data_IF_129793499938
#
_entry.id   IF_129793499938
#
_cell.length_a   1.000
_cell.length_b   1.000
_cell.length_c   1.000
_cell.angle_alpha   90.00
_cell.angle_beta   90.00
_cell.angle_gamma   90.00
#
_symmetry.space_group_name_H-M   'P 1'
#
loop_
_entity.id
_entity.type
_entity.pdbx_description
1 polymer ?
#
# COMPACT_ATOMS: atom_id res chain seq x y z
N UNK A 1 10.54 -4.56 3.08
CA UNK A 1 10.64 -5.46 4.35
C UNK A 1 11.04 -7.28 4.04
N UNK A 2 12.25 -7.54 4.18
CA UNK A 2 12.52 -8.99 3.98
C UNK A 2 11.61 -9.75 5.54
N UNK A 3 10.78 -10.49 5.54
CA UNK A 3 10.40 -11.45 6.27
C UNK A 3 11.00 -13.03 6.57
N UNK A 4 12.16 -12.93 7.70
CA UNK A 4 12.70 -14.73 7.42
C UNK A 4 11.41 -15.38 7.80
N UNK A 5 11.03 -16.75 6.71
CA UNK A 5 10.28 -17.45 7.11
C UNK A 5 11.24 -18.54 7.66
N UNK A 6 11.43 -18.54 8.66
CA UNK A 6 12.13 -19.59 9.28
C UNK A 6 10.70 -20.99 9.14
N UNK A 7 11.49 -21.93 8.94
CA UNK A 7 10.95 -23.43 7.62
C UNK A 7 10.33 -24.17 8.98
N UNK A 8 8.97 -23.17 9.22
CA UNK A 8 7.60 -24.00 10.29
C UNK A 8 6.70 -24.31 8.94
N UNK A 9 5.66 -25.25 9.12
CA UNK A 9 4.99 -25.88 8.78
C UNK A 9 3.47 -25.14 8.67
N UNK A 10 3.91 -23.68 9.52
CA UNK A 10 2.77 -22.93 9.94
C UNK A 10 2.71 -21.41 9.59
N UNK A 11 1.48 -21.21 9.17
CA UNK A 11 1.01 -20.02 8.62
C UNK A 11 1.75 -18.82 9.37
N UNK A 12 2.89 -17.85 8.17
CA UNK A 12 3.62 -16.76 8.72
C UNK A 12 2.61 -15.36 8.55
N UNK A 13 2.71 -14.53 9.55
CA UNK A 13 1.57 -13.22 9.10
C UNK A 13 2.60 -12.16 9.00
N UNK A 14 2.76 -11.84 8.37
CA UNK A 14 3.56 -10.27 7.37
C UNK A 14 2.70 -8.93 8.27
N UNK A 15 3.39 -8.23 9.13
CA UNK A 15 2.74 -7.16 9.40
C UNK A 15 3.31 -6.08 9.28
N UNK A 16 1.75 -5.34 8.97
CA UNK A 16 1.94 -4.04 8.38
C UNK A 16 1.43 -2.85 9.84
N UNK A 17 1.64 -1.58 9.78
CA UNK A 17 1.47 -0.63 10.83
C UNK A 17 1.24 0.34 10.77
N UNK A 18 0.50 1.57 11.13
CA UNK A 18 1.01 2.84 11.53
C UNK A 18 -0.17 3.77 12.36
N UNK A 19 0.13 4.89 13.16
CA UNK A 19 0.05 5.57 13.63
C UNK A 19 -1.75 6.28 13.32
N UNK A 20 -2.19 5.90 14.15
CA UNK A 20 -3.66 6.49 13.92
C UNK A 20 -4.33 7.25 15.33
N UNK A 21 -5.20 8.61 14.81
CA UNK A 21 -5.94 9.34 16.33
C UNK A 21 -6.91 8.87 16.33
N UNK A 22 -7.37 8.32 17.44
CA UNK A 22 -8.41 7.93 17.95
C UNK A 22 -9.56 8.34 18.81
N UNK A 23 -10.93 8.51 18.96
CA UNK A 23 -11.68 9.11 19.87
C UNK A 23 -12.20 10.10 19.13
N UNK A 24 -12.93 11.29 19.75
CA UNK A 24 -13.07 12.34 20.38
C UNK A 24 -11.81 13.31 20.23
N UNK A 25 -11.44 12.93 21.69
CA UNK A 25 -9.89 13.19 22.02
C UNK A 25 -8.99 13.29 20.74
N UNK A 26 -8.65 12.39 20.06
CA UNK A 26 -7.90 12.42 19.01
C UNK A 26 -6.82 11.55 19.64
N UNK A 27 -6.59 10.83 20.81
CA UNK A 27 -5.18 9.74 21.16
C UNK A 27 -4.16 9.69 20.29
N UNK A 28 -3.67 9.37 20.35
CA UNK A 28 -2.49 8.73 19.66
C UNK A 28 -2.78 6.94 19.68
N UNK A 29 -2.70 6.34 18.95
CA UNK A 29 -3.09 4.55 18.46
C UNK A 29 -2.24 4.14 17.46
N UNK A 30 -2.34 3.10 17.41
CA UNK A 30 -1.64 1.81 16.29
C UNK A 30 -2.53 0.86 15.68
N UNK A 31 -2.72 1.35 14.38
CA UNK A 31 -3.33 0.33 13.67
C UNK A 31 -2.13 -1.04 12.89
N UNK A 32 -2.48 -2.22 13.32
CA UNK A 32 -1.61 -3.76 12.84
C UNK A 32 -2.73 -4.09 11.77
N UNK A 33 -2.34 -4.63 10.77
CA UNK A 33 -2.57 -5.48 9.75
C UNK A 33 -1.26 -6.23 9.47
N UNK A 34 -1.76 -7.22 8.18
CA UNK A 34 -0.83 -7.76 7.51
C UNK A 34 -1.57 -8.64 6.58
N UNK A 35 -0.60 -9.94 5.89
CA UNK A 35 -1.12 -10.70 5.36
C UNK A 35 -0.14 -12.03 5.51
N UNK A 36 -1.29 -13.08 5.31
CA UNK A 36 -0.75 -14.76 6.16
C UNK A 36 -0.44 -15.67 4.56
N UNK A 37 0.99 -15.38 4.89
CA UNK A 37 1.37 -16.82 3.76
C UNK A 37 0.87 -18.05 4.25
N UNK A 38 0.40 -18.81 3.14
CA UNK A 38 -0.20 -19.85 3.20
C UNK A 38 0.65 -21.01 2.51
N UNK A 39 1.71 -20.95 1.97
CA UNK A 39 2.00 -21.57 0.62
C UNK A 39 1.60 -21.26 -0.57
N UNK A 40 2.77 -21.36 -1.64
CA UNK A 40 1.96 -21.51 -3.16
C UNK A 40 1.35 -22.59 -3.63
N UNK A 41 0.25 -21.97 -3.97
CA UNK A 41 -0.86 -23.23 -4.26
C UNK A 41 -1.30 -22.29 -5.49
N UNK A 42 -0.75 -22.76 -6.52
CA UNK A 42 -1.73 -22.15 -7.77
C UNK A 42 -3.29 -22.74 -8.19
N UNK A 43 -3.61 -23.37 -7.07
CA UNK A 43 -5.34 -23.80 -7.02
C UNK A 43 -5.88 -23.66 -5.93
N UNK A 44 -5.41 -22.36 -5.43
CA UNK A 44 -6.32 -21.59 -4.02
C UNK A 44 -7.29 -20.95 -4.66
N UNK A 45 -8.73 -20.82 -4.52
CA UNK A 45 -9.95 -20.20 -4.55
C UNK A 45 -10.40 -19.24 -3.59
N UNK A 46 -9.19 -18.93 -3.03
CA UNK A 46 -9.71 -18.06 -1.44
C UNK A 46 -8.28 -17.70 -0.61
N UNK A 47 -8.37 -16.53 0.11
CA UNK A 47 -7.14 -16.09 0.51
C UNK A 47 -7.50 -15.95 2.52
N UNK A 48 -6.73 -15.88 3.05
CA UNK A 48 -6.69 -16.31 4.43
C UNK A 48 -7.05 -15.22 4.93
N UNK A 49 -8.07 -14.89 5.89
CA UNK A 49 -8.75 -13.61 5.88
C UNK A 49 -7.84 -13.15 7.27
N UNK A 50 -7.54 -11.85 7.59
CA UNK A 50 -6.69 -11.02 8.50
C UNK A 50 -7.50 -9.90 9.13
N UNK A 51 -7.11 -10.23 10.69
CA UNK A 51 -8.05 -9.54 11.54
C UNK A 51 -7.25 -8.11 11.80
N UNK A 52 -7.29 -6.58 11.73
CA UNK A 52 -7.14 -5.44 11.88
C UNK A 52 -6.93 -5.80 13.62
N UNK A 53 -5.67 -5.63 13.92
CA UNK A 53 -5.92 -4.79 15.79
C UNK A 53 -5.44 -3.13 15.73
N UNK A 54 -6.30 -2.67 16.39
CA UNK A 54 -6.15 -1.28 16.92
C UNK A 54 -5.70 -1.23 18.55
N UNK A 55 -4.51 -0.49 18.70
CA UNK A 55 -4.20 -0.53 19.81
C UNK A 55 -4.27 1.36 20.39
N UNK A 56 -5.10 1.40 21.47
CA UNK A 56 -5.42 2.77 21.91
C UNK A 56 -4.69 3.66 23.07
N UNK A 57 -3.92 4.14 23.20
CA UNK A 57 -2.94 5.05 23.98
C UNK A 57 -4.00 5.27 24.76
N UNK A 58 -3.88 5.25 26.42
CA UNK A 58 -4.75 5.04 27.69
C UNK A 58 -3.93 6.38 28.75
N UNK A 59 -4.97 6.94 29.61
CA UNK A 59 -4.36 8.19 30.19
C UNK A 59 -2.90 7.97 30.98
N UNK A 60 -2.71 6.57 31.25
CA UNK A 60 -1.15 6.47 31.78
C UNK A 60 0.09 6.39 30.57
N UNK A 61 -0.41 6.45 29.52
CA UNK A 61 0.61 6.29 28.13
C UNK A 61 1.02 4.65 27.81
N UNK A 62 0.11 3.99 28.36
CA UNK A 62 -0.02 2.83 27.82
C UNK A 62 -0.56 1.97 26.71
N UNK A 63 -0.74 1.01 25.79
CA UNK A 63 -1.63 0.47 24.75
C UNK A 63 -2.18 -0.31 24.88
N UNK A 64 -3.44 -0.05 24.94
CA UNK A 64 -4.26 -1.40 25.02
C UNK A 64 -5.07 -1.64 23.56
N UNK A 65 -5.55 -3.38 23.53
CA UNK A 65 -6.03 -3.79 22.33
C UNK A 65 -7.55 -3.42 22.51
N UNK A 66 -7.85 -2.12 21.51
CA UNK A 66 -9.13 -1.31 21.95
C UNK A 66 -9.98 -1.67 20.32
N UNK A 67 -9.57 -2.79 19.72
CA UNK A 67 -9.99 -2.98 18.19
C UNK A 67 -11.83 -2.77 18.09
N UNK A 68 -12.07 -4.09 18.83
CA UNK A 68 -13.74 -3.77 19.23
C UNK A 68 -14.71 -2.66 19.74
N UNK A 69 -13.84 -1.69 20.21
CA UNK A 69 -14.26 0.29 20.50
C UNK A 69 -14.58 0.47 19.52
N UNK A 70 -13.72 0.53 18.37
CA UNK A 70 -13.34 1.66 17.50
C UNK A 70 -14.41 0.96 16.17
N UNK A 71 -13.73 -0.87 15.67
CA UNK A 71 -13.62 -1.05 14.01
C UNK A 71 -15.54 -2.44 14.32
N UNK A 72 -16.04 -1.94 13.77
CA UNK A 72 -17.07 -2.50 13.76
C UNK A 72 -17.41 -4.59 13.06
N UNK A 73 -16.15 -4.29 12.63
CA UNK A 73 -15.47 -5.81 12.48
C UNK A 73 -14.39 -5.91 12.04
N UNK A 74 -13.20 -6.17 12.47
CA UNK A 74 -11.38 -5.96 12.07
C UNK A 74 -11.08 -7.20 11.17
N UNK A 75 -11.95 -8.23 10.41
CA UNK A 75 -11.85 -8.83 9.16
C UNK A 75 -11.62 -8.48 8.05
N UNK A 76 -10.58 -8.94 7.29
CA UNK A 76 -10.09 -7.85 6.00
C UNK A 76 -9.08 -9.23 4.68
N UNK A 77 -9.40 -8.49 4.43
CA UNK A 77 -7.85 -9.83 2.89
C UNK A 77 -7.12 -9.34 3.46
N UNK A 78 -6.54 -9.08 3.95
CA UNK A 78 -4.89 -8.61 4.33
C UNK A 78 -4.66 -7.84 3.38
N UNK A 79 -3.59 -6.80 4.34
CA UNK A 79 -2.74 -5.45 3.12
C UNK A 79 -1.03 -5.37 3.35
N UNK A 80 -0.89 -5.45 2.56
CA UNK A 80 0.74 -4.87 2.45
C UNK A 80 1.31 -3.57 3.15
N UNK A 81 0.41 -2.49 2.99
CA UNK A 81 0.71 -1.60 4.43
C UNK A 81 -0.56 -0.68 4.90
N UNK A 82 -0.45 0.09 5.57
CA UNK A 82 -1.53 0.56 6.25
C UNK A 82 -1.66 2.73 5.98
N UNK A 83 -2.57 2.99 5.54
CA UNK A 83 -2.38 4.21 5.01
C UNK A 83 -3.84 5.37 6.00
N UNK A 84 -2.77 6.17 6.45
CA UNK A 84 -3.86 6.79 7.63
C UNK A 84 -3.90 8.20 7.11
N UNK A 85 -5.09 9.00 6.82
CA UNK A 85 -5.29 9.97 6.72
C UNK A 85 -6.90 10.25 6.84
N UNK A 86 -7.38 11.54 7.01
CA UNK A 86 -8.96 12.09 7.00
C UNK A 86 -9.29 12.06 5.36
N UNK A 87 -9.79 11.12 4.80
CA UNK A 87 -10.30 11.02 3.44
C UNK A 87 -11.68 11.78 3.58
N UNK A 88 -12.88 12.18 4.82
CA UNK A 88 -13.79 12.49 4.47
C UNK A 88 -14.03 13.70 4.38
N UNK A 89 -12.62 14.31 5.08
CA UNK A 89 -12.93 15.68 5.79
C UNK A 89 -13.28 15.93 6.78
N UNK A 90 -13.86 14.95 7.48
CA UNK A 90 -14.21 15.44 8.92
C UNK A 90 -13.62 15.84 10.14
N UNK A 91 -12.62 15.83 10.08
CA UNK A 91 -11.06 16.22 11.41
C UNK A 91 -10.86 15.06 11.85
N UNK A 92 -11.26 13.75 11.64
CA UNK A 92 -10.45 12.56 12.02
C UNK A 92 -9.93 11.31 11.25
N UNK A 93 -8.88 10.76 11.78
CA UNK A 93 -7.86 9.49 10.72
C UNK A 93 -9.41 9.13 10.92
N UNK A 94 -9.06 8.33 8.94
CA UNK A 94 -9.18 7.44 8.43
C UNK A 94 -8.26 6.01 8.32
N UNK A 95 -8.82 4.56 7.79
CA UNK A 95 -7.49 4.24 7.43
C UNK A 95 -8.19 3.67 6.23
N UNK A 96 -7.21 3.13 5.36
CA UNK A 96 -6.98 2.67 3.70
C UNK A 96 -6.16 1.22 3.43
N UNK A 97 -6.45 0.33 3.56
CA UNK A 97 -6.20 -0.72 3.38
C UNK A 97 -6.07 -1.51 2.00
N UNK A 98 -5.17 -1.46 1.35
CA UNK A 98 -5.42 -1.93 0.00
C UNK A 98 -5.11 -3.58 -0.21
N UNK A 99 -5.79 -4.25 -0.57
CA UNK A 99 -5.64 -5.54 -0.49
C UNK A 99 -4.09 -6.26 -0.91
N UNK A 100 -3.97 -7.61 -0.04
CA UNK A 100 -2.48 -7.75 -0.30
C UNK A 100 -2.34 -9.13 0.06
N UNK A 101 -2.12 -10.17 -1.45
CA UNK A 101 -2.35 -11.62 -1.25
C UNK A 101 -1.36 -11.94 -2.05
N UNK A 102 0.43 -12.23 -2.03
CA UNK A 102 0.93 -12.26 -2.85
C UNK A 102 1.27 -14.03 -2.78
N UNK A 103 1.00 -14.50 -1.70
CA UNK A 103 0.20 -16.34 -1.61
C UNK A 103 -1.02 -16.18 -0.78
N UNK A 104 -2.04 -16.73 -2.19
CA UNK A 104 -2.02 -17.56 -3.00
C UNK A 104 -2.07 -16.72 -4.51
N UNK A 105 -1.72 -15.89 -4.51
CA UNK A 105 -1.85 -14.30 -6.10
C UNK A 105 -3.13 -14.33 -6.15
N UNK A 106 -4.35 -14.57 -5.24
CA UNK A 106 -5.41 -13.87 -5.33
C UNK A 106 -6.14 -12.65 -5.13
N UNK A 107 -6.07 -11.82 -6.44
CA UNK A 107 -6.95 -10.74 -6.28
C UNK A 107 -8.13 -10.30 -5.33
N UNK A 108 -7.71 -9.84 -4.54
CA UNK A 108 -9.21 -8.86 -3.71
C UNK A 108 -9.64 -7.78 -3.64
N UNK A 109 -10.51 -7.52 -2.86
CA UNK A 109 -11.31 -6.22 -2.54
C UNK A 109 -10.75 -5.25 -1.56
N UNK A 110 -9.79 -4.56 -1.52
CA UNK A 110 -9.66 -3.37 -0.40
C UNK A 110 -10.77 -3.03 0.03
N UNK A 111 -10.22 -2.55 1.46
CA UNK A 111 -10.93 -1.84 2.76
C UNK A 111 -10.70 -1.03 3.48
N UNK A 112 -11.54 -0.10 3.47
CA UNK A 112 -11.46 1.58 4.14
C UNK A 112 -12.12 0.96 5.25
N UNK A 113 -11.52 1.62 6.71
CA UNK A 113 -12.63 2.10 7.61
C UNK A 113 -12.55 3.80 7.79
N UNK A 114 -13.80 4.26 7.63
CA UNK A 114 -14.15 5.86 7.62
C UNK A 114 -14.98 6.36 8.92
N UNK A 115 -14.26 7.23 9.84
CA UNK A 115 -14.27 7.84 10.81
C UNK A 115 -16.19 8.10 10.92
N UNK A 116 -16.90 8.10 11.43
CA UNK A 116 -17.96 8.66 12.10
C UNK A 116 -17.74 9.71 13.08
N UNK A 117 -19.07 10.97 13.38
CA UNK A 117 -19.32 11.67 14.30
C UNK A 117 -19.24 11.12 15.65
N UNK A 118 -19.41 9.90 15.76
CA UNK A 118 -19.65 9.09 17.33
C UNK A 118 -17.72 8.72 17.44
N UNK A 119 -17.08 8.68 16.51
CA UNK A 119 -15.69 8.61 17.08
C UNK A 119 -15.66 6.93 16.89
N UNK A 120 -16.32 5.98 16.25
CA UNK A 120 -16.09 5.01 15.94
C UNK A 120 -16.13 4.88 14.00
N UNK A 121 -15.92 3.93 13.67
CA UNK A 121 -15.56 3.91 12.24
C UNK A 121 -17.38 2.95 11.54
N UNK A 122 -16.91 3.47 10.33
CA UNK A 122 -17.94 2.40 9.13
C UNK A 122 -16.72 1.82 8.23
N UNK A 123 -17.41 0.23 7.91
CA UNK A 123 -16.46 -0.39 7.48
C UNK A 123 -17.00 -0.28 5.55
N UNK A 124 -16.41 -0.05 4.79
CA UNK A 124 -16.35 0.16 3.41
C UNK A 124 -15.53 -1.13 2.99
N UNK A 125 -16.24 -2.20 1.89
CA UNK A 125 -15.57 -3.04 0.98
C UNK A 125 -15.75 -2.12 -0.38
N UNK A 126 -14.66 -2.25 -0.86
CA UNK A 126 -14.05 -1.58 -2.13
C UNK A 126 -14.51 -2.77 -3.42
N UNK A 127 -15.21 -1.50 -4.48
CA UNK A 127 -15.18 -2.39 -5.65
C UNK A 127 -14.14 -2.78 -6.56
N UNK A 128 -12.66 -3.01 -6.09
CA UNK A 128 -11.84 -2.88 -6.79
C UNK A 128 -11.02 -4.98 -6.60
N UNK A 129 -10.73 -5.48 -7.40
CA UNK A 129 -9.80 -6.58 -7.43
C UNK A 129 -8.33 -6.59 -8.13
N UNK A 130 -7.63 -6.09 -6.44
CA UNK A 130 -6.39 -6.19 -6.26
C UNK A 130 -5.33 -7.08 -5.54
N UNK A 131 -4.22 -7.52 -6.15
CA UNK A 131 -3.26 -7.79 -5.03
C UNK A 131 -2.13 -6.68 -4.80
N UNK A 132 -2.18 -5.45 -4.14
CA UNK A 132 -1.39 -4.54 -3.72
C UNK A 132 -0.22 -4.89 -3.24
N UNK A 133 0.66 -5.13 -3.32
CA UNK A 133 2.39 -5.24 -2.63
C UNK A 133 2.45 -3.70 -2.35
N UNK A 134 2.35 -2.94 -2.81
CA UNK A 134 2.46 -1.87 -1.70
C UNK A 134 1.18 -0.56 -2.01
N UNK A 135 1.24 0.52 -0.88
CA UNK A 135 0.09 1.54 -1.22
C UNK A 135 0.59 2.90 -0.90
N UNK A 136 0.40 3.82 -0.96
CA UNK A 136 1.65 4.60 -0.74
C UNK A 136 0.34 5.97 -0.68
N UNK A 137 0.45 6.70 0.79
CA UNK A 137 -0.43 7.73 0.63
C UNK A 137 0.25 9.08 0.13
N UNK A 138 -0.36 10.08 -0.55
CA UNK A 138 0.02 11.42 -0.84
C UNK A 138 -1.02 12.22 -0.97
N UNK A 139 -0.82 13.56 -0.60
CA UNK A 139 -1.48 14.89 -0.93
C UNK A 139 -1.62 15.35 -2.49
N UNK A 140 -2.30 14.92 -3.40
CA UNK A 140 -2.95 15.30 -4.37
C UNK A 140 -3.48 16.32 -4.73
N UNK A 141 -3.49 17.66 -5.09
CA UNK A 141 -4.22 18.88 -5.25
C UNK A 141 -4.89 19.39 -3.57
N UNK A 142 -4.09 18.46 -2.56
CA UNK A 142 -4.47 18.83 -1.38
C UNK A 142 -5.19 17.90 -0.83
N UNK A 143 -5.68 16.78 -1.75
CA UNK A 143 -6.68 15.42 -1.32
C UNK A 143 -5.78 14.15 -0.73
N UNK A 144 -5.97 13.70 0.22
CA UNK A 144 -5.58 12.25 0.53
C UNK A 144 -6.29 11.46 -0.84
N UNK A 145 -5.00 10.73 -0.91
CA UNK A 145 -5.00 9.79 -2.52
C UNK A 145 -3.54 8.94 -2.41
N UNK A 146 -4.64 7.66 -2.43
CA UNK A 146 -3.53 6.49 -2.39
C UNK A 146 -3.31 5.44 -3.99
N UNK A 147 -2.10 5.86 -3.80
CA UNK A 147 -1.64 4.95 -5.40
C UNK A 147 -1.09 3.68 -4.63
N UNK A 148 -1.74 2.66 -5.36
CA UNK A 148 -1.57 1.27 -5.00
C UNK A 148 -0.17 0.92 -6.36
N UNK A 149 0.54 0.37 -6.13
CA UNK A 149 1.76 -0.90 -6.66
C UNK A 149 1.43 -2.40 -6.52
N UNK A 150 0.34 -2.75 -7.62
CA UNK A 150 -0.14 -4.43 -7.54
C UNK A 150 0.44 -5.22 -8.38
N UNK A 151 0.17 -6.81 -8.15
CA UNK A 151 0.73 -7.71 -8.83
C UNK A 151 -1.14 -8.12 -9.49
N UNK A 152 -2.46 -7.23 -10.17
CA UNK A 152 -3.38 -7.38 -10.19
C UNK A 152 -3.78 -8.31 -11.69
N UNK A 153 -4.15 -9.16 -12.02
CA UNK A 153 -4.47 -9.79 -13.75
C UNK A 153 -3.96 -8.79 -14.70
N UNK A 154 -4.36 -7.50 -14.50
CA UNK A 154 -4.08 -6.85 -15.42
C UNK A 154 -3.10 -5.68 -15.35
N UNK A 155 -2.22 -5.92 -13.50
CA UNK A 155 -1.04 -5.18 -13.59
C UNK A 155 -1.78 -3.44 -13.37
N UNK A 156 -2.73 -3.23 -13.20
CA UNK A 156 -3.05 -2.33 -12.69
C UNK A 156 -2.01 -1.37 -11.72
N UNK A 157 -2.17 0.00 -11.63
CA UNK A 157 -1.67 0.84 -10.61
C UNK A 157 -2.97 2.09 -10.54
N UNK A 158 -3.76 1.38 -9.49
CA UNK A 158 -5.15 2.17 -9.41
C UNK A 158 -4.25 3.01 -8.46
N UNK A 159 -5.64 4.60 -8.37
CA UNK A 159 -4.85 5.73 -7.70
C UNK A 159 -6.46 5.89 -6.90
N UNK A 160 -6.63 5.64 -5.97
CA UNK A 160 -8.23 6.01 -4.86
C UNK A 160 -8.19 7.49 -4.36
N UNK A 161 -9.04 7.73 -4.62
CA UNK A 161 -10.08 9.21 -4.13
C UNK A 161 -10.93 9.25 -3.34
N UNK A 162 -11.39 9.75 -2.36
CA UNK A 162 -12.38 9.45 -2.02
C UNK A 162 -13.82 10.14 -2.61
N UNK A 163 -14.73 10.31 -2.68
CA UNK A 163 -15.57 10.51 -3.55
C UNK A 163 -16.42 11.28 -2.97
N UNK A 164 -16.81 11.61 -1.72
CA UNK A 164 -17.44 12.24 -0.64
C UNK A 164 -19.21 11.48 -0.47
N UNK A 165 -19.42 10.27 -1.15
CA UNK A 165 -20.71 9.38 -1.01
C UNK A 165 -20.62 7.99 -0.38
N UNK A 166 -19.38 8.12 0.79
CA UNK A 166 -18.89 6.68 1.36
C UNK A 166 -18.12 5.91 0.35
N UNK A 167 -17.80 5.98 0.16
CA UNK A 167 -16.62 5.27 -1.08
C UNK A 167 -15.33 6.09 -1.90
N UNK A 168 -14.82 5.02 -2.43
CA UNK A 168 -13.41 5.61 -3.33
C UNK A 168 -13.84 5.37 -4.84
N UNK A 169 -13.31 6.59 -5.33
CA UNK A 169 -13.17 6.74 -6.79
C UNK A 169 -11.87 5.52 -7.48
N UNK A 170 -12.19 4.58 -7.91
CA UNK A 170 -10.35 4.38 -8.53
C UNK A 170 -10.62 4.48 -10.00
N UNK A 171 -8.97 5.50 -10.06
CA UNK A 171 -8.62 5.62 -11.58
C UNK A 171 -7.25 4.70 -12.05
N UNK A 172 -7.19 4.63 -12.88
CA UNK A 172 -6.64 3.09 -13.37
C UNK A 172 -5.60 4.37 -14.79
N UNK A 173 -5.87 5.54 -14.90
CA UNK A 173 -4.76 6.53 -15.50
C UNK A 173 -3.10 5.91 -15.75
N UNK A 174 -2.88 5.87 -14.94
CA UNK A 174 -1.43 5.09 -14.52
C UNK A 174 -1.29 4.21 -15.61
N UNK A 175 -2.40 2.90 -16.07
CA UNK A 175 -2.16 2.51 -16.72
C UNK A 175 -1.46 0.80 -16.33
N UNK A 176 -1.37 0.17 -16.70
CA UNK A 176 -0.44 -1.30 -16.10
C UNK A 176 1.16 -1.10 -16.29
N UNK A 177 1.79 -1.65 -15.83
CA UNK A 177 3.03 -1.99 -15.08
C UNK A 177 3.11 -2.95 -14.38
N UNK A 178 4.73 -3.37 -14.72
CA UNK A 178 5.53 -4.53 -14.15
C UNK A 178 5.90 -3.85 -12.46
N UNK A 179 5.22 -3.04 -11.87
CA UNK A 179 6.03 -2.22 -10.33
C UNK A 179 5.34 -2.90 -9.07
N UNK A 180 6.30 -3.61 -7.97
CA UNK A 180 6.20 -3.76 -6.61
C UNK A 180 5.91 -2.62 -5.45
N UNK A 181 6.53 -1.41 -6.00
CA UNK A 181 6.46 -0.27 -4.88
C UNK A 181 6.50 1.15 -5.68
N UNK A 182 5.75 1.77 -4.98
CA UNK A 182 5.31 3.19 -5.02
C UNK A 182 5.58 4.05 -4.03
N UNK A 183 6.12 5.29 -4.13
CA UNK A 183 6.53 6.72 -3.52
C UNK A 183 6.21 8.15 -4.47
N UNK A 184 5.44 8.86 -3.61
CA UNK A 184 5.26 9.93 -4.10
C UNK A 184 5.55 11.32 -3.08
N UNK A 185 5.79 11.85 -3.66
CA UNK A 185 6.37 12.80 -2.95
C UNK A 185 6.73 14.36 -3.92
N UNK A 186 6.74 15.94 -3.74
CA UNK A 186 7.70 16.76 -4.61
C UNK A 186 9.13 16.79 -4.21
N UNK A 187 9.83 15.84 -5.01
CA UNK A 187 11.18 15.39 -4.99
C UNK A 187 12.33 16.29 -5.74
N UNK A 188 11.12 16.75 -6.63
CA UNK A 188 11.84 18.24 -7.24
C UNK A 188 11.89 19.25 -6.77
N UNK A 189 11.23 19.65 -5.32
CA UNK A 189 10.68 21.14 -5.23
C UNK A 189 10.68 21.85 -5.17
N UNK A 190 9.47 21.31 -6.76
CA UNK A 190 8.82 22.63 -7.70
C UNK A 190 7.50 22.66 -7.65
N UNK A 191 7.17 22.02 -6.30
CA UNK A 191 5.70 22.34 -6.05
C UNK A 191 4.59 20.99 -6.67
N UNK A 192 4.97 20.51 -8.18
CA UNK A 192 4.69 19.30 -8.63
C UNK A 192 5.06 18.01 -8.10
N UNK A 193 3.88 17.19 -7.77
CA UNK A 193 4.16 16.03 -7.18
C UNK A 193 4.80 15.28 -8.23
N UNK A 194 5.89 14.28 -7.87
CA UNK A 194 6.81 13.18 -8.68
C UNK A 194 6.32 11.47 -8.23
N UNK A 195 5.96 10.85 -8.96
CA UNK A 195 5.81 9.21 -8.31
C UNK A 195 6.92 8.64 -8.98
N UNK A 196 7.37 7.74 -8.12
CA UNK A 196 8.74 6.42 -7.98
C UNK A 196 8.22 5.51 -8.17
N UNK A 197 8.25 4.23 -8.96
CA UNK A 197 7.71 3.13 -9.02
C UNK A 197 9.29 2.43 -8.71
N UNK A 198 9.25 1.29 -8.12
CA UNK A 198 10.28 0.57 -7.77
C UNK A 198 9.77 -0.58 -7.98
N UNK A 199 11.21 -1.64 -8.70
CA UNK A 199 11.16 -2.66 -9.19
C UNK A 199 10.42 -2.92 -10.60
N UNK A 200 10.49 -1.42 -11.17
CA UNK A 200 9.24 -1.39 -12.25
C UNK A 200 10.40 -2.25 -13.60
N UNK A 201 9.82 -3.38 -14.39
CA UNK A 201 10.22 -3.92 -15.29
C UNK A 201 9.97 -3.54 -16.85
N UNK A 202 8.59 -2.97 -16.82
CA UNK A 202 7.75 -2.71 -17.75
C UNK A 202 6.73 -1.42 -17.75
N UNK A 203 6.17 -0.30 -17.98
CA UNK A 203 5.34 0.83 -17.95
C UNK A 203 4.81 1.54 -18.80
N UNK A 204 3.80 2.66 -18.35
CA UNK A 204 4.01 3.90 -19.29
C UNK A 204 5.32 4.56 -19.68
N UNK A 205 5.90 4.58 -21.14
CA UNK A 205 6.65 5.00 -21.47
C UNK A 205 8.22 4.32 -21.45
N UNK A 206 7.83 2.71 -20.80
CA UNK A 206 8.75 2.12 -20.69
C UNK A 206 8.56 0.46 -21.53
N UNK A 207 8.49 0.28 -22.83
CA UNK A 207 7.95 -1.05 -23.30
C UNK A 207 8.70 -2.27 -22.94
N UNK A 208 7.89 -3.58 -22.67
CA UNK A 208 8.39 -4.74 -22.51
C UNK A 208 9.40 -5.04 -23.39
N UNK A 209 10.32 -5.76 -22.94
CA UNK A 209 11.44 -6.38 -23.13
C UNK A 209 11.77 -7.56 -22.15
N UNK A 210 12.27 -8.83 -22.81
CA UNK A 210 12.79 -10.07 -22.34
C UNK A 210 14.14 -9.77 -21.84
N UNK A 211 14.72 -8.77 -21.88
CA UNK A 211 15.94 -8.00 -21.57
C UNK A 211 16.03 -6.99 -20.07
N UNK A 212 14.32 -6.63 -19.89
CA UNK A 212 14.44 -5.22 -19.46
C UNK A 212 15.21 -6.37 -17.88
N UNK A 213 15.97 -5.10 -17.14
CA UNK A 213 16.10 -5.46 -15.60
C UNK A 213 15.26 -4.31 -14.77
N UNK A 214 14.70 -5.09 -13.16
CA UNK A 214 13.86 -4.22 -12.68
C UNK A 214 15.42 -2.89 -12.24
N UNK A 215 14.44 -1.87 -12.33
CA UNK A 215 15.07 -0.67 -12.03
C UNK A 215 13.71 0.27 -11.44
N UNK A 216 14.51 1.38 -11.12
CA UNK A 216 13.60 2.56 -10.35
C UNK A 216 13.57 3.69 -11.24
N UNK A 217 11.95 4.09 -11.66
CA UNK A 217 11.42 5.43 -12.58
C UNK A 217 11.08 6.35 -11.96
N UNK A 218 10.93 7.42 -12.18
CA UNK A 218 10.21 8.83 -11.58
C UNK A 218 9.78 8.86 -12.65
N UNK A 219 8.05 9.05 -12.53
CA UNK A 219 7.34 10.30 -13.22
C UNK A 219 6.98 11.43 -12.55
N UNK A 220 6.68 12.72 -13.40
CA UNK A 220 6.12 13.31 -13.06
C UNK A 220 4.46 13.46 -13.06
N UNK A 221 3.67 13.67 -11.68
CA UNK A 221 2.78 13.38 -12.34
C UNK A 221 1.53 14.70 -11.89
N UNK A 222 0.52 15.17 -12.52
CA UNK A 222 -0.23 16.11 -13.16
C UNK A 222 -1.18 15.77 -13.13
N UNK A 223 -2.44 16.34 -12.28
CA UNK A 223 -3.90 16.03 -13.05
C UNK A 223 -4.23 14.44 -12.66
N UNK A 224 -3.68 13.59 -11.57
CA UNK A 224 -3.82 12.25 -11.89
C UNK A 224 -3.33 11.70 -12.76
N UNK A 225 -2.56 12.05 -13.37
CA UNK A 225 -1.75 11.30 -14.85
C UNK A 225 -0.55 11.25 -14.94
N UNK A 226 0.03 10.04 -15.01
CA UNK A 226 1.81 9.84 -14.65
C UNK A 226 2.22 10.55 -16.60
N UNK A 227 3.08 11.69 -16.77
CA UNK A 227 3.88 12.12 -17.88
C UNK A 227 4.83 11.21 -18.26
N UNK A 228 5.27 11.41 -19.39
CA UNK A 228 5.98 10.69 -20.13
C UNK A 228 7.22 11.87 -20.85
N UNK A 229 8.28 11.03 -21.16
CA UNK A 229 8.81 9.79 -20.71
C UNK A 229 9.02 10.12 -19.14
N UNK A 230 9.29 8.80 -18.24
CA UNK A 230 9.51 8.65 -17.31
C UNK A 230 11.38 8.83 -17.33
N UNK A 231 12.28 9.25 -16.46
CA UNK A 231 13.21 9.27 -15.91
C UNK A 231 13.66 7.92 -14.92
N UNK A 232 15.09 7.31 -15.70
CA UNK A 232 15.58 5.93 -14.73
C UNK A 232 16.07 6.56 -13.68
N UNK A 233 15.85 5.84 -12.68
CA UNK A 233 17.25 6.76 -11.43
C UNK A 233 17.87 5.82 -11.02
N UNK A 234 19.08 6.50 -11.00
CA UNK A 234 20.61 6.05 -11.13
C UNK A 234 20.71 4.42 -10.24
N UNK A 235 21.81 3.95 -10.54
CA UNK A 235 21.62 2.08 -10.11
C UNK A 235 21.83 2.88 -8.23
N UNK A 236 21.45 1.91 -7.71
CA UNK A 236 21.32 1.80 -6.44
C UNK A 236 22.37 2.12 -5.46
N UNK A 237 22.70 2.77 -4.23
CA UNK A 237 23.48 3.65 -3.93
C UNK A 237 24.67 2.05 -3.34
N UNK A 238 24.01 1.19 -3.08
CA UNK A 238 24.91 -0.31 -2.73
C UNK A 238 25.74 -1.06 -4.07
N UNK A 239 25.21 -0.79 -5.41
CA UNK A 239 25.88 -1.82 -6.27
C UNK A 239 26.67 -1.50 -6.88
N UNK A 240 27.52 -0.25 -6.67
CA UNK A 240 28.99 0.49 -7.19
C UNK A 240 29.95 0.21 -5.93
N UNK A 241 29.48 -0.31 -5.10
CA UNK A 241 30.49 -0.27 -3.82
C UNK A 241 31.49 -1.53 -3.30
N UNK A 242 32.40 -1.37 -3.14
CA UNK A 242 33.35 -2.99 -2.82
C UNK A 242 33.08 -3.45 -2.06
N UNK A 243 32.64 -3.10 -0.80
CA UNK A 243 32.51 -3.33 0.44
C UNK A 243 31.55 -4.44 0.23
N UNK A 244 30.07 -3.88 -0.43
CA UNK A 244 28.65 -4.86 -0.97
C UNK A 244 29.01 -6.13 -2.12
N UNK A 245 30.13 -6.14 -2.33
CA UNK A 245 30.31 -6.80 -3.93
C UNK A 245 29.41 -8.65 -3.92
N UNK A 246 29.71 -9.01 -2.36
CA UNK A 246 29.56 -10.40 -1.86
C UNK A 246 27.90 -10.33 -1.18
N UNK A 247 27.22 -9.35 -1.49
CA UNK A 247 25.89 -9.49 -1.67
C UNK A 247 25.52 -9.50 -2.81
N UNK A 248 24.56 -10.50 -3.06
CA UNK A 248 23.77 -10.69 -4.41
C UNK A 248 22.63 -9.89 -4.61
N UNK A 249 22.28 -8.80 -5.13
CA UNK A 249 20.69 -8.18 -5.61
C UNK A 249 19.80 -9.30 -5.66
N UNK A 250 18.77 -9.35 -5.40
CA UNK A 250 17.59 -10.32 -6.28
C UNK A 250 17.10 -9.46 -7.69
N UNK A 251 17.63 -9.27 -8.68
CA UNK A 251 17.41 -8.23 -9.90
C UNK A 251 17.58 -7.02 -10.07
N UNK A 252 18.36 -6.34 -8.88
CA UNK A 252 18.89 -5.62 -9.89
C UNK A 252 19.67 -5.35 -10.83
N UNK A 253 20.02 -4.11 -11.85
CA UNK A 253 20.89 -4.15 -12.84
C UNK A 253 22.20 -4.13 -12.11
N UNK A 254 22.93 -4.89 -12.31
CA UNK A 254 24.78 -4.71 -12.20
C UNK A 254 25.35 -3.80 -13.18
#
# INVERSE_FOLDING_TARGET
MWVPVDNLPDTSVVSFWDVVKLGGNQLQGVVLTGWAFAGWNPNATDTTPINVAVLGQQPDGTLKVVTDQYLPSPVTNGAGSVNIADFNGDGQDDIFLAAHNESPMLSKASTAYISKADSTFSKITLQDSVIAHHANLAYINGKPTILAATFSNNMLKPIYTYNGQGGFDINNSAGSAAANSVAAADFLGDGGTQIVYGDLLWGLGIPWSSNNVMQQFIYNFVNEILIEPPISLPAPYFNNKPQYDKYISNGDPV
#
